data_IF_634187266354
#
_entry.id   IF_634187266354
#
_cell.length_a   1.000
_cell.length_b   1.000
_cell.length_c   1.000
_cell.angle_alpha   90.00
_cell.angle_beta   90.00
_cell.angle_gamma   90.00
#
_symmetry.space_group_name_H-M   'P 1'
#
loop_
_entity.id
_entity.type
_entity.pdbx_description
1 polymer ?
#
# COMPACT_ATOMS: atom_id res chain seq x y z
N UNK A 1 -33.64 -15.44 43.82
CA UNK A 1 -33.64 -15.69 42.26
C UNK A 1 -33.94 -14.24 41.78
N UNK A 2 -33.82 -14.38 40.48
CA UNK A 2 -34.22 -12.92 39.42
C UNK A 2 -33.75 -11.54 39.45
N UNK A 3 -33.15 -10.86 38.65
CA UNK A 3 -32.87 -11.28 37.20
C UNK A 3 -32.37 -9.98 37.03
N UNK A 4 -31.90 -9.29 36.61
CA UNK A 4 -31.20 -7.81 36.50
C UNK A 4 -30.01 -7.95 35.45
N UNK A 5 -30.16 -8.10 34.23
CA UNK A 5 -29.39 -8.61 33.08
C UNK A 5 -30.34 -7.75 31.72
N UNK A 6 -29.80 -6.76 31.22
CA UNK A 6 -29.91 -6.33 29.93
C UNK A 6 -29.54 -5.17 30.05
N UNK A 7 -28.02 -4.38 30.09
CA UNK A 7 -27.93 -2.70 29.82
C UNK A 7 -26.36 -3.15 29.78
N UNK A 8 -25.69 -3.73 29.63
CA UNK A 8 -24.09 -4.08 28.99
C UNK A 8 -23.86 -4.66 27.70
N UNK A 9 -25.25 -4.98 26.65
CA UNK A 9 -24.51 -5.18 25.58
C UNK A 9 -25.18 -4.47 24.23
N UNK A 10 -25.92 -3.75 24.66
CA UNK A 10 -25.85 -2.22 23.85
C UNK A 10 -24.91 -1.23 23.68
N UNK A 11 -23.87 -1.31 24.29
CA UNK A 11 -23.19 -0.26 24.38
C UNK A 11 -21.16 -0.69 23.52
N UNK A 12 -21.40 -2.07 23.27
CA UNK A 12 -20.07 -2.95 22.48
C UNK A 12 -20.41 -2.64 21.01
N UNK A 13 -21.63 -2.37 20.60
CA UNK A 13 -21.84 -2.54 19.28
C UNK A 13 -22.05 -0.92 18.13
N UNK A 14 -22.40 -0.07 19.14
CA UNK A 14 -22.19 1.48 18.80
C UNK A 14 -21.16 2.12 18.97
N UNK A 15 -19.48 1.69 19.87
CA UNK A 15 -18.63 1.71 19.44
C UNK A 15 -18.03 1.48 18.35
N UNK A 16 -17.88 0.43 17.92
CA UNK A 16 -17.35 -0.85 16.85
C UNK A 16 -17.65 0.25 15.87
N UNK A 17 -18.08 1.07 15.11
CA UNK A 17 -19.44 1.58 13.90
C UNK A 17 -18.63 3.16 13.82
N UNK A 18 -18.64 3.73 15.14
CA UNK A 18 -17.98 5.06 15.17
C UNK A 18 -16.38 5.01 15.15
N UNK A 19 -15.58 4.00 15.02
CA UNK A 19 -14.40 3.90 15.26
C UNK A 19 -14.10 3.52 13.69
N UNK A 20 -14.97 3.14 12.77
CA UNK A 20 -14.70 3.07 11.23
C UNK A 20 -14.36 4.06 10.52
N UNK A 21 -15.92 5.01 11.09
CA UNK A 21 -16.18 5.77 10.40
C UNK A 21 -15.01 7.67 10.65
N UNK A 22 -14.23 7.53 11.50
CA UNK A 22 -13.38 8.41 11.48
C UNK A 22 -12.41 7.87 10.61
N UNK A 23 -12.00 7.06 9.94
CA UNK A 23 -11.06 6.49 8.77
C UNK A 23 -11.48 7.12 7.25
N UNK A 24 -12.69 6.86 7.17
CA UNK A 24 -13.28 7.47 5.72
C UNK A 24 -13.20 9.36 6.39
N UNK A 25 -13.67 9.43 7.28
CA UNK A 25 -13.38 10.81 7.28
C UNK A 25 -12.03 11.38 6.95
N UNK A 26 -11.03 10.89 7.72
CA UNK A 26 -9.93 11.67 7.63
C UNK A 26 -8.69 11.28 6.74
N UNK A 27 -9.53 10.42 5.43
CA UNK A 27 -8.79 10.31 3.99
C UNK A 27 -9.68 11.28 3.20
N UNK A 28 -10.53 12.09 3.57
CA UNK A 28 -11.65 13.31 2.88
C UNK A 28 -10.84 14.61 3.21
N UNK A 29 -9.82 14.80 4.05
CA UNK A 29 -9.44 16.33 4.40
C UNK A 29 -8.40 16.54 3.61
N UNK A 30 -7.20 15.70 3.28
CA UNK A 30 -5.94 15.64 3.07
C UNK A 30 -5.58 14.50 1.72
N UNK A 31 -6.32 13.83 1.61
CA UNK A 31 -5.93 12.92 0.12
C UNK A 31 -5.56 13.27 -0.54
N UNK A 32 -5.35 14.77 -1.27
CA UNK A 32 -4.87 15.46 -1.88
C UNK A 32 -3.13 15.47 -2.09
N UNK A 33 -2.75 15.42 -0.69
CA UNK A 33 -1.45 16.25 -0.23
C UNK A 33 -0.17 14.09 -0.43
N UNK A 34 -0.89 13.33 -0.41
CA UNK A 34 -0.50 12.14 -0.14
C UNK A 34 -0.47 11.26 -1.61
N UNK A 35 -1.15 11.29 -2.27
CA UNK A 35 -1.26 10.60 -3.95
C UNK A 35 -0.89 11.22 -4.96
N UNK A 36 -1.37 12.79 -4.89
CA UNK A 36 -0.80 13.36 -6.19
C UNK A 36 0.12 14.69 -5.79
N UNK A 37 1.26 14.83 -6.67
CA UNK A 37 2.16 16.14 -7.12
C UNK A 37 2.58 16.28 -8.43
N UNK A 38 2.97 17.11 -8.96
CA UNK A 38 3.16 17.38 -10.05
C UNK A 38 4.94 17.14 -10.01
N UNK A 39 5.51 17.41 -11.32
CA UNK A 39 7.38 17.39 -11.50
C UNK A 39 7.24 18.99 -10.86
N UNK A 40 8.88 18.83 -9.83
CA UNK A 40 9.73 19.91 -9.68
C UNK A 40 10.43 18.56 -8.61
N UNK A 41 11.39 18.75 -9.70
CA UNK A 41 12.72 18.57 -9.35
C UNK A 41 13.61 19.71 -8.47
N UNK A 42 13.19 19.81 -7.79
CA UNK A 42 14.83 20.94 -7.48
C UNK A 42 16.05 19.77 -6.94
N UNK A 43 17.00 20.54 -7.93
CA UNK A 43 18.75 19.88 -7.25
C UNK A 43 19.19 20.21 -6.19
N UNK A 44 19.41 19.64 -5.54
CA UNK A 44 19.73 19.84 -3.94
C UNK A 44 21.66 19.65 -4.31
N UNK A 45 22.45 20.84 -3.98
CA UNK A 45 24.12 20.76 -3.65
C UNK A 45 24.34 19.84 -3.13
N UNK A 46 25.56 18.71 -3.22
CA UNK A 46 25.98 18.10 -2.52
C UNK A 46 27.36 18.62 -1.94
N UNK A 47 26.69 18.40 -0.68
CA UNK A 47 28.35 19.00 -0.04
C UNK A 47 28.83 17.02 0.78
N UNK A 48 29.57 16.85 1.11
CA UNK A 48 30.03 15.60 1.94
C UNK A 48 30.04 15.62 3.13
N UNK A 49 29.87 14.23 4.18
CA UNK A 49 30.28 13.85 4.38
C UNK A 49 29.95 11.79 4.96
N UNK A 50 30.52 11.13 5.42
CA UNK A 50 30.24 9.89 5.82
C UNK A 50 30.23 8.59 4.76
N UNK A 51 31.45 7.59 5.48
CA UNK A 51 32.04 6.36 4.67
C UNK A 51 30.93 5.42 4.90
N UNK A 52 30.08 5.29 3.74
CA UNK A 52 28.94 3.97 3.26
C UNK A 52 29.13 4.14 1.96
N UNK A 53 29.80 4.15 0.87
CA UNK A 53 29.86 4.54 -0.22
C UNK A 53 28.76 3.34 -1.27
N UNK A 54 27.32 3.79 -1.16
CA UNK A 54 26.66 3.39 -1.75
C UNK A 54 26.38 2.35 -2.79
N UNK A 55 26.34 1.40 -3.27
CA UNK A 55 26.73 0.57 -4.35
C UNK A 55 26.15 1.31 -5.55
N UNK A 56 26.57 1.27 -6.57
CA UNK A 56 26.67 1.67 -7.96
C UNK A 56 25.11 1.37 -8.24
N UNK A 57 24.33 0.10 -8.11
CA UNK A 57 23.07 -0.41 -8.66
C UNK A 57 22.30 0.78 -7.79
N UNK A 58 22.06 1.11 -6.37
CA UNK A 58 21.79 1.76 -5.27
C UNK A 58 21.68 3.53 -5.72
N UNK A 59 22.93 4.01 -6.33
CA UNK A 59 23.40 4.91 -6.48
C UNK A 59 21.91 5.55 -7.99
N UNK A 60 22.17 4.38 -8.72
CA UNK A 60 21.39 4.26 -10.02
C UNK A 60 19.59 4.43 -10.20
N UNK A 61 19.45 3.45 -9.25
CA UNK A 61 17.61 3.90 -8.79
C UNK A 61 17.62 5.18 -7.71
N UNK A 62 18.45 5.70 -6.90
CA UNK A 62 18.09 6.82 -6.65
C UNK A 62 18.24 8.17 -7.28
N UNK A 63 19.51 7.71 -8.23
CA UNK A 63 19.11 9.03 -9.23
C UNK A 63 18.06 9.13 -10.37
N UNK A 64 17.67 7.46 -10.82
CA UNK A 64 16.40 7.68 -11.18
C UNK A 64 14.95 8.25 -11.28
N UNK A 65 15.38 7.92 -9.47
CA UNK A 65 13.62 8.07 -8.71
C UNK A 65 13.73 8.53 -7.53
N UNK A 66 14.47 9.62 -7.28
CA UNK A 66 14.97 9.75 -5.54
C UNK A 66 13.43 9.93 -4.91
N UNK A 67 13.18 9.10 -3.66
CA UNK A 67 12.03 9.46 -3.14
C UNK A 67 12.18 10.61 -2.48
N UNK A 68 10.82 10.81 -1.59
CA UNK A 68 10.40 12.11 -0.97
C UNK A 68 10.58 11.49 0.83
N UNK A 69 11.37 11.91 1.42
CA UNK A 69 11.52 11.19 2.78
C UNK A 69 10.22 10.59 3.40
N UNK A 70 9.06 11.60 3.57
CA UNK A 70 7.93 11.69 4.14
C UNK A 70 7.16 10.12 3.39
N UNK A 71 7.07 9.66 2.15
CA UNK A 71 6.76 8.86 1.21
C UNK A 71 7.23 7.63 1.53
N UNK A 72 9.05 7.51 1.39
CA UNK A 72 9.85 6.25 1.52
C UNK A 72 9.63 5.73 3.25
N UNK A 73 9.32 7.13 4.32
CA UNK A 73 9.02 6.54 5.57
C UNK A 73 7.84 5.91 5.60
N UNK A 74 6.51 6.09 4.83
CA UNK A 74 5.78 5.43 5.11
C UNK A 74 5.88 4.30 4.04
N UNK A 75 6.58 3.87 3.24
CA UNK A 75 6.87 2.46 2.99
C UNK A 75 7.67 1.62 3.81
N UNK A 76 8.69 2.26 4.47
CA UNK A 76 9.35 1.52 5.43
C UNK A 76 8.44 1.57 6.98
N UNK A 77 7.38 2.28 7.23
CA UNK A 77 6.49 1.53 8.20
C UNK A 77 5.53 0.25 7.57
N UNK A 78 4.98 0.56 6.28
CA UNK A 78 4.16 -0.69 6.14
C UNK A 78 5.06 -2.12 5.65
N UNK A 79 6.16 -2.05 5.05
CA UNK A 79 6.92 -3.07 4.42
C UNK A 79 7.78 -3.82 5.42
N UNK A 80 8.17 -2.70 6.70
CA UNK A 80 9.40 -3.52 7.76
C UNK A 80 8.71 -3.17 9.43
N UNK A 81 8.24 -2.11 9.73
CA UNK A 81 7.95 -2.10 11.20
C UNK A 81 6.53 -2.62 11.16
N UNK A 82 5.73 -2.80 10.11
CA UNK A 82 4.30 -2.95 10.50
C UNK A 82 4.29 -4.84 11.03
N UNK A 83 5.37 -5.65 9.92
CA UNK A 83 5.18 -6.87 10.56
C UNK A 83 5.71 -6.93 12.01
N UNK A 84 6.87 -6.12 12.31
CA UNK A 84 7.40 -6.38 13.27
C UNK A 84 6.51 -5.55 14.48
N UNK A 85 5.62 -5.41 15.08
CA UNK A 85 4.64 -4.96 15.88
C UNK A 85 4.17 -3.59 15.80
N UNK A 86 4.38 -3.05 14.63
CA UNK A 86 4.66 -1.53 14.31
C UNK A 86 5.23 -0.24 15.48
N UNK A 87 5.88 -0.98 16.40
CA UNK A 87 6.79 -0.09 17.16
C UNK A 87 8.07 0.19 17.24
N UNK A 88 9.15 1.52 16.96
CA UNK A 88 10.01 1.53 16.98
C UNK A 88 10.72 2.57 17.68
N UNK A 89 11.96 2.74 17.96
CA UNK A 89 12.77 3.84 18.41
C UNK A 89 13.13 4.60 17.44
N UNK A 90 12.81 6.21 17.57
CA UNK A 90 13.27 7.30 16.89
C UNK A 90 14.86 6.98 16.09
N UNK A 91 15.78 6.69 17.03
CA UNK A 91 17.06 6.10 16.52
C UNK A 91 16.75 4.91 15.45
N UNK A 92 16.31 3.92 15.49
CA UNK A 92 15.99 3.30 15.12
C UNK A 92 15.84 3.69 13.56
N UNK A 93 14.53 4.35 13.70
CA UNK A 93 14.33 4.71 12.42
C UNK A 93 15.23 5.84 11.56
N UNK A 94 16.07 6.62 12.31
CA UNK A 94 17.20 7.24 11.62
C UNK A 94 18.35 7.13 11.01
N UNK A 95 18.78 5.51 11.77
CA UNK A 95 19.34 4.54 10.85
C UNK A 95 19.13 3.94 9.92
N UNK A 96 17.97 3.73 9.85
CA UNK A 96 17.24 2.66 8.72
C UNK A 96 17.06 3.30 7.55
N UNK A 97 17.23 5.33 7.41
CA UNK A 97 16.79 6.62 7.06
C UNK A 97 18.31 6.84 6.02
N UNK A 98 19.29 6.32 6.91
CA UNK A 98 20.39 7.05 6.12
C UNK A 98 21.13 6.71 5.14
N UNK A 99 21.12 5.39 4.92
CA UNK A 99 21.74 4.79 3.77
C UNK A 99 21.31 5.80 2.49
N UNK A 100 19.71 6.03 2.68
CA UNK A 100 19.22 6.43 1.68
C UNK A 100 19.07 8.78 1.59
N UNK A 101 20.11 8.40 1.97
CA UNK A 101 20.33 9.94 1.94
C UNK A 101 19.78 11.26 2.97
N UNK A 102 18.83 10.19 3.83
CA UNK A 102 17.68 10.97 4.43
C UNK A 102 17.81 11.19 5.61
N UNK A 103 18.40 12.56 6.55
CA UNK A 103 19.36 13.13 7.58
C UNK A 103 18.39 13.00 8.37
N UNK A 104 18.80 12.98 9.54
CA UNK A 104 17.73 12.97 10.59
C UNK A 104 17.23 13.85 11.16
N UNK A 105 16.92 15.39 10.36
CA UNK A 105 16.25 16.25 10.93
C UNK A 105 14.94 16.12 9.89
N UNK A 106 15.20 15.75 8.57
CA UNK A 106 14.09 15.01 7.49
C UNK A 106 12.87 13.67 8.05
N UNK A 107 13.81 13.23 8.91
CA UNK A 107 13.07 12.21 9.47
C UNK A 107 12.27 12.71 10.50
N UNK A 108 12.86 13.05 11.55
CA UNK A 108 12.10 13.91 12.89
C UNK A 108 11.36 14.74 12.67
N UNK A 109 11.37 15.20 11.82
CA UNK A 109 10.19 16.64 10.16
C UNK A 109 9.14 15.54 10.18
N UNK A 110 9.43 14.60 9.34
CA UNK A 110 8.52 13.54 8.75
C UNK A 110 7.69 12.77 10.15
N UNK A 111 8.21 11.97 10.80
CA UNK A 111 7.71 11.83 12.21
C UNK A 111 6.25 12.43 12.38
N UNK A 112 6.62 13.74 12.92
CA UNK A 112 6.05 14.65 13.18
C UNK A 112 4.97 14.99 12.97
N UNK A 113 5.09 15.01 11.37
CA UNK A 113 3.69 15.19 10.60
C UNK A 113 3.34 14.19 10.65
N UNK A 114 3.62 13.11 10.32
CA UNK A 114 3.16 11.57 10.65
C UNK A 114 2.20 11.54 11.79
N UNK A 115 2.69 11.97 13.22
CA UNK A 115 2.33 12.02 14.38
C UNK A 115 0.94 13.27 14.06
N UNK A 116 1.13 14.32 13.71
CA UNK A 116 0.03 14.94 13.63
C UNK A 116 -1.20 14.89 12.74
N UNK A 117 -0.75 13.91 11.61
CA UNK A 117 -2.02 13.12 10.88
C UNK A 117 -2.42 12.04 10.84
N UNK A 118 -2.01 11.51 12.32
CA UNK A 118 -2.71 10.81 13.23
C UNK A 118 -2.26 9.22 13.02
N UNK A 119 -1.33 9.10 12.25
CA UNK A 119 -0.31 7.74 11.97
C UNK A 119 0.45 6.64 12.97
N UNK A 120 0.91 8.12 13.56
CA UNK A 120 2.09 7.64 15.23
C UNK A 120 1.64 7.91 15.94
N UNK A 121 1.97 7.23 17.17
CA UNK A 121 1.88 8.04 18.69
C UNK A 121 3.16 7.90 18.97
N UNK A 122 3.64 9.02 20.10
CA UNK A 122 4.72 8.75 20.72
C UNK A 122 4.70 8.73 22.06
N UNK A 123 5.63 8.15 22.56
CA UNK A 123 5.73 7.69 23.75
C UNK A 123 7.06 7.78 24.26
N UNK A 124 7.71 8.79 25.46
CA UNK A 124 8.42 9.41 26.12
C UNK A 124 9.03 8.04 27.26
N UNK A 125 10.47 7.24 26.86
CA UNK A 125 10.69 6.44 27.96
C UNK A 125 12.51 6.65 28.27
N UNK A 126 12.55 7.48 29.48
CA UNK A 126 13.64 8.08 29.62
C UNK A 126 14.03 9.54 28.79
N UNK A 127 15.16 9.22 28.50
CA UNK A 127 15.59 10.16 27.49
C UNK A 127 15.53 9.78 25.79
N UNK A 128 14.79 8.66 25.37
CA UNK A 128 14.60 8.33 24.03
C UNK A 128 13.10 8.49 23.99
N UNK A 129 12.86 8.23 22.46
CA UNK A 129 11.43 8.39 21.92
C UNK A 129 11.72 7.11 21.29
N UNK A 130 10.03 6.83 21.78
CA UNK A 130 9.60 5.48 20.42
C UNK A 130 8.28 5.87 20.63
N UNK A 131 8.23 5.39 19.02
CA UNK A 131 6.88 5.34 18.20
C UNK A 131 6.10 4.38 17.97
N UNK A 132 4.54 4.57 18.47
CA UNK A 132 3.78 3.37 17.85
C UNK A 132 2.87 3.93 16.59
N UNK A 133 2.89 2.62 15.40
CA UNK A 133 1.38 2.96 14.49
C UNK A 133 0.22 3.16 15.59
N UNK A 134 -0.83 3.94 15.33
CA UNK A 134 -1.95 4.05 16.04
C UNK A 134 -3.05 3.37 15.04
N UNK A 135 -3.87 2.79 16.16
CA UNK A 135 -4.67 1.97 15.84
C UNK A 135 -5.61 2.20 13.93
N UNK A 136 -5.40 3.68 13.55
CA UNK A 136 -5.73 4.29 12.24
C UNK A 136 -4.71 3.98 11.64
N UNK A 137 -3.18 4.85 11.71
CA UNK A 137 -2.09 4.36 10.87
C UNK A 137 -1.75 2.74 10.51
N UNK A 138 -2.35 1.39 11.62
CA UNK A 138 -2.16 0.64 11.32
C UNK A 138 -3.87 -0.06 10.30
N UNK A 139 -4.54 0.62 10.16
CA UNK A 139 -5.44 -0.03 9.69
C UNK A 139 -5.48 0.44 8.20
N UNK A 140 -4.67 1.21 7.96
CA UNK A 140 -4.91 2.58 6.80
C UNK A 140 -3.48 1.44 5.52
N UNK A 141 -2.22 0.98 6.70
CA UNK A 141 -1.51 -0.03 5.68
C UNK A 141 -1.91 -1.31 5.61
N UNK A 142 -2.99 -1.94 6.44
CA UNK A 142 -3.39 -3.30 6.12
C UNK A 142 -4.55 -3.35 5.01
N UNK A 143 -5.31 -2.12 4.65
CA UNK A 143 -6.08 -1.92 3.75
C UNK A 143 -5.33 -1.87 2.73
N UNK A 144 -3.89 -0.63 2.58
CA UNK A 144 -3.21 -0.76 1.44
C UNK A 144 -2.36 -2.25 0.66
N UNK A 145 -1.97 -2.87 1.55
CA UNK A 145 -1.02 -4.10 1.55
C UNK A 145 -1.75 -4.94 0.23
N UNK A 146 -2.71 -5.22 0.21
CA UNK A 146 -3.32 -6.19 -0.74
C UNK A 146 -3.05 -5.96 -2.08
N UNK A 147 -3.40 -4.51 -2.07
CA UNK A 147 -2.93 -3.80 -3.58
C UNK A 147 -1.26 -3.50 -4.27
N UNK A 148 -0.34 -4.27 -3.17
CA UNK A 148 1.11 -4.80 -3.03
C UNK A 148 1.38 -5.27 -3.35
N UNK A 149 1.30 -6.42 -2.55
CA UNK A 149 1.68 -8.01 -2.16
C UNK A 149 0.92 -9.60 -2.51
N UNK A 150 0.13 -8.97 -2.90
CA UNK A 150 -1.19 -10.32 -3.55
C UNK A 150 -1.26 -10.22 -4.66
N UNK A 151 -0.94 -11.00 -5.57
CA UNK A 151 -1.06 -11.40 -6.79
C UNK A 151 -2.54 -10.56 -7.06
N UNK A 152 -2.20 -10.39 -8.84
CA UNK A 152 -3.28 -9.07 -9.28
C UNK A 152 -4.79 -10.02 -9.39
N UNK A 153 -5.65 -9.44 -9.56
CA UNK A 153 -7.37 -10.34 -9.95
C UNK A 153 -7.10 -10.72 -10.74
N UNK A 154 -7.23 -12.15 -11.18
CA UNK A 154 -7.18 -12.79 -12.55
C UNK A 154 -8.48 -13.27 -12.84
N UNK A 155 -9.23 -13.72 -11.80
CA UNK A 155 -10.49 -14.51 -12.18
C UNK A 155 -11.64 -13.17 -11.97
N UNK A 156 -12.58 -12.94 -12.76
CA UNK A 156 -13.98 -12.61 -12.80
C UNK A 156 -14.58 -13.12 -14.16
N UNK A 157 -16.14 -12.73 -13.30
CA UNK A 157 -17.13 -14.22 -14.02
C UNK A 157 -17.90 -13.17 -14.83
N UNK A 158 -17.03 -12.01 -15.37
CA UNK A 158 -18.01 -10.29 -16.21
C UNK A 158 -19.07 -10.14 -15.52
N UNK A 159 -19.21 -10.22 -14.13
CA UNK A 159 -20.17 -9.72 -13.33
C UNK A 159 -19.89 -8.24 -12.96
N UNK A 160 -20.66 -7.17 -13.10
CA UNK A 160 -20.73 -5.72 -12.43
C UNK A 160 -21.67 -5.58 -11.44
N UNK A 161 -21.07 -5.09 -10.68
CA UNK A 161 -22.16 -4.47 -9.54
C UNK A 161 -22.52 -3.25 -9.95
N UNK A 162 -24.14 -2.60 -9.85
CA UNK A 162 -24.54 -1.04 -10.05
C UNK A 162 -25.24 -0.59 -8.84
N UNK A 163 -24.63 0.26 -8.89
CA UNK A 163 -25.75 1.37 -7.94
C UNK A 163 -26.31 2.46 -8.87
N UNK A 164 -27.67 2.30 -8.65
CA UNK A 164 -28.35 3.20 -9.17
C UNK A 164 -29.14 3.83 -8.61
N UNK A 165 -28.98 5.12 -8.51
CA UNK A 165 -29.94 6.72 -7.56
C UNK A 165 -30.89 6.99 -8.82
N UNK A 166 -32.07 6.86 -8.90
CA UNK A 166 -33.37 7.08 -10.16
C UNK A 166 -33.31 8.77 -9.82
N UNK A 167 -33.13 9.22 -10.91
CA UNK A 167 -33.46 11.13 -10.75
C UNK A 167 -34.70 11.26 -9.91
N UNK A 168 -34.26 12.15 -8.92
CA UNK A 168 -35.48 12.89 -8.39
C UNK A 168 -35.30 12.22 -6.88
N UNK A 169 -34.73 10.86 -7.24
CA UNK A 169 -34.79 10.17 -5.74
C UNK A 169 -33.64 10.36 -4.56
N UNK A 170 -33.12 11.35 -4.71
CA UNK A 170 -31.92 11.91 -3.77
C UNK A 170 -31.92 13.72 -4.01
N UNK A 171 -31.43 14.17 -3.14
CA UNK A 171 -31.40 15.60 -2.62
C UNK A 171 -29.63 15.50 -3.39
N UNK A 172 -29.49 16.93 -3.71
CA UNK A 172 -27.87 17.38 -4.00
C UNK A 172 -26.76 16.62 -3.34
N UNK A 173 -27.56 17.00 -1.52
CA UNK A 173 -26.03 16.64 -0.95
C UNK A 173 -25.85 15.51 -0.70
N UNK A 174 -27.31 14.71 -1.15
CA UNK A 174 -27.25 12.86 -0.59
C UNK A 174 -25.97 12.36 -1.88
N UNK A 175 -26.65 13.14 -3.17
CA UNK A 175 -25.99 12.83 -4.50
C UNK A 175 -24.14 12.83 -4.24
N UNK A 176 -24.07 14.00 -3.80
CA UNK A 176 -22.62 14.58 -3.35
C UNK A 176 -21.80 13.02 -2.40
N UNK A 177 -22.68 13.07 -1.09
CA UNK A 177 -22.08 12.13 -0.38
C UNK A 177 -22.02 10.55 -1.42
N UNK A 178 -22.99 10.11 -1.43
CA UNK A 178 -23.45 9.06 -2.16
C UNK A 178 -21.96 8.85 -3.05
N UNK A 179 -21.86 9.59 -4.47
CA UNK A 179 -20.79 10.16 -5.41
C UNK A 179 -19.06 9.55 -5.01
N UNK A 180 -19.39 10.44 -3.62
CA UNK A 180 -17.65 10.66 -2.64
C UNK A 180 -17.87 9.16 -2.05
N UNK A 181 -18.33 8.76 -1.62
CA UNK A 181 -18.23 6.96 -1.25
C UNK A 181 -18.21 6.00 -2.02
N UNK A 182 -18.86 5.84 -2.89
CA UNK A 182 -18.53 5.35 -3.58
C UNK A 182 -17.05 5.39 -4.95
N UNK A 183 -17.27 6.52 -5.14
CA UNK A 183 -15.59 6.46 -5.63
C UNK A 183 -14.88 6.06 -4.39
N UNK A 184 -14.55 5.97 -3.81
CA UNK A 184 -13.84 6.22 -1.79
C UNK A 184 -13.89 4.55 -2.77
N UNK A 185 -14.63 3.32 -2.69
CA UNK A 185 -14.42 2.15 -3.31
C UNK A 185 -14.22 1.76 -4.74
N UNK A 186 -13.86 2.29 -5.42
CA UNK A 186 -12.98 2.37 -6.71
C UNK A 186 -14.56 2.32 -7.69
N UNK A 187 -15.68 2.79 -7.85
CA UNK A 187 -16.84 2.75 -8.43
C UNK A 187 -16.61 3.81 -8.97
N UNK A 188 -16.83 3.91 -10.76
CA UNK A 188 -16.95 4.77 -11.12
C UNK A 188 -18.38 5.29 -12.03
N UNK A 189 -18.42 6.79 -12.14
CA UNK A 189 -20.06 6.89 -12.21
C UNK A 189 -20.21 7.26 -13.90
N UNK A 190 -21.01 5.75 -14.63
CA UNK A 190 -20.94 5.74 -15.90
C UNK A 190 -21.87 7.16 -16.62
N UNK A 191 -23.13 7.63 -15.56
CA UNK A 191 -23.71 8.33 -16.05
C UNK A 191 -24.35 9.09 -14.96
N UNK A 192 -25.17 10.11 -15.02
CA UNK A 192 -25.62 10.68 -13.50
C UNK A 192 -26.72 9.77 -12.88
N UNK A 193 -26.30 9.49 -11.46
CA UNK A 193 -27.00 8.28 -10.53
C UNK A 193 -27.27 7.14 -10.86
N UNK A 194 -25.73 6.99 -11.96
CA UNK A 194 -25.41 5.49 -12.43
C UNK A 194 -23.78 4.92 -12.10
N UNK A 195 -23.94 4.33 -11.28
CA UNK A 195 -22.05 3.92 -10.41
C UNK A 195 -21.72 1.84 -11.11
N UNK A 196 -20.78 2.27 -11.41
CA UNK A 196 -20.31 0.56 -12.22
C UNK A 196 -19.24 0.56 -10.71
N UNK A 197 -19.24 -0.93 -10.51
CA UNK A 197 -17.46 -1.59 -10.01
C UNK A 197 -17.66 -2.83 -10.78
N UNK A 198 -16.49 -3.57 -10.94
CA UNK A 198 -16.12 -4.83 -11.61
C UNK A 198 -16.34 -5.76 -10.29
N UNK A 199 -15.81 -5.40 -9.30
CA UNK A 199 -15.22 -6.15 -8.22
C UNK A 199 -16.07 -5.43 -6.66
N UNK A 200 -17.26 -4.76 -7.12
CA UNK A 200 -18.11 -4.45 -5.83
C UNK A 200 -18.86 -5.17 -5.04
N UNK A 201 -18.44 -5.13 -3.34
CA UNK A 201 -19.07 -5.92 -2.08
C UNK A 201 -19.99 -5.26 -2.05
N UNK A 202 -21.36 -6.34 -1.79
CA UNK A 202 -22.64 -5.83 -1.43
C UNK A 202 -22.48 -5.57 -0.11
N UNK A 203 -21.20 -6.06 0.97
CA UNK A 203 -21.47 -5.80 1.97
C UNK A 203 -21.30 -4.54 2.51
N UNK A 204 -19.86 -3.93 1.40
CA UNK A 204 -19.49 -2.34 1.94
C UNK A 204 -20.49 -1.56 0.84
N UNK A 205 -21.49 -1.84 -0.03
CA UNK A 205 -22.59 -1.14 -0.24
C UNK A 205 -23.43 -0.58 0.56
N UNK A 206 -24.19 -2.20 1.19
CA UNK A 206 -24.76 -2.09 2.33
C UNK A 206 -24.66 -1.24 3.64
N UNK A 207 -23.49 -1.38 3.63
CA UNK A 207 -22.69 -0.36 4.75
C UNK A 207 -22.82 1.00 4.56
N UNK A 208 -22.26 1.77 3.48
CA UNK A 208 -22.63 3.19 2.48
C UNK A 208 -23.86 3.32 2.55
N UNK A 209 -24.73 2.62 2.21
CA UNK A 209 -26.52 3.21 2.28
C UNK A 209 -26.72 3.20 3.16
N UNK A 210 -26.93 2.35 4.31
CA UNK A 210 -27.34 2.39 5.59
C UNK A 210 -26.42 3.98 6.42
N UNK A 211 -25.29 3.87 6.09
CA UNK A 211 -24.70 5.25 6.74
C UNK A 211 -24.99 6.41 5.82
N UNK A 212 -25.47 6.69 5.02
CA UNK A 212 -26.12 8.12 4.58
C UNK A 212 -27.56 7.92 4.62
N UNK A 213 -28.48 6.71 5.31
CA UNK A 213 -29.20 6.34 5.27
C UNK A 213 -30.39 6.61 3.96
N UNK A 214 -29.75 5.89 2.63
CA UNK A 214 -30.03 5.94 1.74
C UNK A 214 -30.90 3.97 0.86
N UNK A 215 -30.60 3.65 1.52
CA UNK A 215 -31.03 2.12 1.72
C UNK A 215 -32.57 1.44 0.59
N UNK A 216 -33.04 2.82 0.64
CA UNK A 216 -34.71 2.73 0.14
C UNK A 216 -34.56 3.75 -1.17
N UNK A 217 -33.25 3.85 -1.62
CA UNK A 217 -33.52 5.50 -2.45
C UNK A 217 -32.40 4.89 -3.75
N UNK A 218 -31.68 4.07 -3.42
CA UNK A 218 -30.87 3.59 -4.38
C UNK A 218 -30.90 2.04 -4.69
N UNK A 219 -30.83 1.41 -5.92
CA UNK A 219 -31.23 0.67 -6.55
C UNK A 219 -29.92 -0.66 -6.42
N UNK A 220 -29.55 -1.33 -6.36
CA UNK A 220 -28.46 -1.93 -6.15
C UNK A 220 -28.62 -3.71 -7.04
N UNK A 221 -27.94 -3.55 -8.16
CA UNK A 221 -27.98 -4.74 -9.19
C UNK A 221 -27.02 -5.29 -9.71
N UNK A 222 -26.64 -6.66 -9.53
CA UNK A 222 -25.90 -7.63 -10.45
C UNK A 222 -25.71 -7.50 -12.13
N UNK A 223 -25.21 -7.18 -12.75
CA UNK A 223 -24.97 -7.07 -13.94
C UNK A 223 -23.83 -7.56 -14.98
N UNK A 224 -24.66 -8.68 -16.33
CA UNK A 224 -23.44 -8.77 -17.45
C UNK A 224 -23.38 -8.17 -18.23
N UNK A 225 -22.06 -8.18 -19.34
CA UNK A 225 -22.25 -7.77 -20.75
C UNK A 225 -23.16 -8.42 -21.73
N UNK A 226 -24.00 -7.52 -22.81
CA UNK A 226 -24.62 -8.02 -23.58
C UNK A 226 -23.67 -8.14 -24.88
N UNK A 227 -22.54 -9.40 -24.80
CA UNK A 227 -21.95 -9.45 -26.10
C UNK A 227 -22.25 -9.72 -26.69
N UNK A 228 -23.18 -10.44 -27.48
CA UNK A 228 -23.97 -10.48 -29.15
C UNK A 228 -24.39 -9.39 -29.38
N UNK A 229 -24.10 -7.95 -28.88
CA UNK A 229 -24.70 -6.96 -29.06
C UNK A 229 -24.41 -5.92 -28.98
N UNK A 230 -23.42 -5.88 -27.73
CA UNK A 230 -22.38 -4.75 -27.81
C UNK A 230 -21.50 -4.64 -28.84
N UNK A 231 -21.68 -3.14 -29.44
CA UNK A 231 -20.34 -2.84 -30.24
C UNK A 231 -19.50 -2.48 -29.45
N UNK A 232 -19.39 -1.48 -28.49
CA UNK A 232 -18.39 -1.14 -27.39
C UNK A 232 -17.38 -2.81 -27.04
N UNK A 233 -16.26 -2.91 -27.13
CA UNK A 233 -15.93 -4.01 -26.13
C UNK A 233 -15.66 -3.60 -24.84
N UNK A 234 -16.06 -4.40 -24.15
CA UNK A 234 -15.75 -4.02 -22.42
C UNK A 234 -14.39 -3.30 -21.94
N UNK A 235 -13.29 -3.62 -22.73
CA UNK A 235 -11.99 -2.45 -22.45
C UNK A 235 -11.87 -1.38 -23.06
N UNK A 236 -12.36 -1.17 -24.00
CA UNK A 236 -12.86 -0.01 -24.75
C UNK A 236 -13.79 1.41 -23.34
N UNK A 237 -14.48 0.46 -23.06
CA UNK A 237 -15.26 0.94 -22.23
C UNK A 237 -14.23 1.81 -20.58
N UNK A 238 -13.35 0.53 -20.27
CA UNK A 238 -12.88 1.04 -19.39
C UNK A 238 -12.05 2.43 -19.41
N UNK A 239 -11.78 2.36 -20.42
CA UNK A 239 -10.67 3.55 -20.69
C UNK A 239 -11.57 4.77 -20.64
N UNK A 240 -12.66 4.53 -21.01
CA UNK A 240 -13.39 5.78 -21.15
C UNK A 240 -13.97 6.58 -19.46
N UNK A 241 -14.10 4.97 -18.73
CA UNK A 241 -14.31 5.36 -17.06
C UNK A 241 -13.14 5.64 -16.27
N UNK A 242 -12.13 5.31 -16.38
CA UNK A 242 -10.69 5.53 -15.65
C UNK A 242 -9.83 5.51 -16.51
N UNK A 243 -8.92 6.60 -15.55
CA UNK A 243 -7.53 7.31 -16.20
C UNK A 243 -6.62 6.45 -16.24
N UNK A 244 -6.24 5.27 -16.93
CA UNK A 244 -5.31 4.17 -16.84
C UNK A 244 -3.77 4.89 -17.24
N UNK A 245 -3.79 6.08 -18.07
CA UNK A 245 -2.25 6.62 -18.28
C UNK A 245 -1.28 6.76 -17.25
N UNK A 246 -1.38 7.93 -16.55
CA UNK A 246 -1.02 7.94 -15.29
C UNK A 246 -0.03 6.66 -14.66
N UNK A 247 -0.96 5.51 -14.33
CA UNK A 247 -1.07 4.36 -13.64
C UNK A 247 0.11 3.74 -14.38
N UNK A 248 0.06 3.70 -15.87
CA UNK A 248 0.43 2.67 -16.47
C UNK A 248 1.92 3.45 -17.00
N UNK A 249 2.08 4.88 -16.93
CA UNK A 249 3.61 5.44 -17.12
C UNK A 249 4.40 5.40 -15.84
N UNK A 250 3.97 4.75 -14.69
CA UNK A 250 4.48 4.73 -13.57
C UNK A 250 4.95 3.10 -13.59
N UNK A 251 4.52 2.32 -13.77
CA UNK A 251 4.40 0.78 -13.92
C UNK A 251 5.75 0.98 -15.24
N UNK A 252 5.63 1.43 -16.08
CA UNK A 252 6.53 0.75 -17.13
C UNK A 252 7.83 1.99 -16.89
N UNK A 253 7.73 3.16 -16.27
CA UNK A 253 9.01 3.58 -15.26
C UNK A 253 9.66 2.84 -14.32
N UNK A 254 8.85 1.93 -13.45
CA UNK A 254 9.24 1.22 -12.58
C UNK A 254 9.66 -0.37 -13.62
N UNK A 255 9.27 -0.72 -14.50
CA UNK A 255 9.85 -1.53 -15.39
C UNK A 255 11.51 -1.22 -15.44
N UNK A 256 11.27 -0.19 -16.48
CA UNK A 256 12.62 0.52 -17.11
C UNK A 256 14.03 0.85 -15.81
N UNK A 257 13.55 1.26 -14.23
CA UNK A 257 14.52 1.15 -13.90
C UNK A 257 14.92 -0.34 -12.94
N UNK A 258 13.83 -1.12 -12.61
CA UNK A 258 14.17 -2.33 -11.83
C UNK A 258 14.15 -3.63 -12.69
N UNK A 259 14.20 -3.49 -13.83
CA UNK A 259 14.46 -4.74 -14.66
C UNK A 259 15.91 -4.91 -14.40
N UNK A 260 17.00 -4.26 -14.68
CA UNK A 260 18.40 -4.18 -14.99
C UNK A 260 18.66 -4.70 -13.50
N UNK A 261 18.32 -3.85 -12.35
CA UNK A 261 18.48 -4.09 -10.65
C UNK A 261 18.40 -5.93 -10.56
N UNK A 262 16.74 -6.36 -11.42
CA UNK A 262 16.61 -7.41 -10.90
C UNK A 262 17.45 -8.72 -11.94
N UNK A 263 18.31 -8.22 -12.92
CA UNK A 263 19.06 -9.27 -13.48
C UNK A 263 20.57 -9.18 -12.85
N UNK A 264 21.07 -7.95 -12.37
CA UNK A 264 22.15 -7.83 -11.56
C UNK A 264 22.14 -9.16 -10.60
N UNK A 265 21.02 -8.89 -9.53
CA UNK A 265 20.49 -9.48 -8.36
C UNK A 265 20.39 -10.91 -8.69
N UNK A 266 20.07 -11.60 -9.83
CA UNK A 266 19.72 -13.00 -9.98
C UNK A 266 21.27 -13.24 -10.60
N UNK A 267 22.34 -12.48 -11.27
CA UNK A 267 23.36 -12.97 -12.42
C UNK A 267 24.79 -13.24 -11.09
N UNK A 268 24.81 -12.08 -9.70
CA UNK A 268 25.65 -12.02 -8.93
C UNK A 268 25.12 -11.58 -7.72
N UNK A 269 24.30 -12.48 -6.92
CA UNK A 269 24.26 -12.19 -5.46
C UNK A 269 24.76 -11.88 -4.35
N UNK A 270 26.10 -12.21 -5.08
CA UNK A 270 27.49 -11.96 -3.44
C UNK A 270 27.83 -10.68 -3.76
N UNK A 271 28.04 -9.68 -4.66
CA UNK A 271 27.98 -8.32 -5.21
C UNK A 271 27.41 -7.49 -4.09
N UNK A 272 26.25 -7.89 -3.08
CA UNK A 272 25.31 -7.29 -2.72
C UNK A 272 25.65 -7.28 -0.86
N UNK A 273 25.53 -6.02 -0.27
CA UNK A 273 25.44 -6.33 1.03
C UNK A 273 24.15 -6.58 1.60
N UNK A 274 24.03 -6.79 2.65
CA UNK A 274 22.59 -6.68 3.29
C UNK A 274 22.05 -5.08 3.05
N UNK A 275 22.66 -4.35 3.28
CA UNK A 275 22.47 -3.09 3.37
C UNK A 275 21.81 -2.24 1.90
N UNK A 276 22.83 -2.78 0.88
CA UNK A 276 22.21 -2.50 -0.45
C UNK A 276 20.87 -3.58 -0.43
N UNK A 277 20.70 -4.94 -0.24
CA UNK A 277 19.45 -5.80 -0.45
C UNK A 277 18.05 -4.90 0.52
N UNK A 278 18.68 -4.66 1.46
CA UNK A 278 17.51 -3.28 2.07
C UNK A 278 17.37 -1.99 1.67
N UNK A 279 18.01 -1.63 0.75
CA UNK A 279 17.76 -0.35 0.10
C UNK A 279 17.18 -0.82 -0.82
N UNK A 280 17.33 -1.68 -1.59
CA UNK A 280 16.81 -2.21 -3.36
C UNK A 280 15.29 -2.42 -2.82
N UNK A 281 15.32 -3.39 -1.90
CA UNK A 281 13.71 -3.77 -1.55
C UNK A 281 12.68 -2.80 -1.40
N UNK A 282 13.55 -1.61 -0.22
CA UNK A 282 12.44 -0.45 0.22
C UNK A 282 12.16 0.39 -0.99
N UNK A 283 13.01 0.38 -1.83
CA UNK A 283 12.91 1.45 -3.00
C UNK A 283 11.96 1.02 -3.90
N UNK A 284 12.08 -0.52 -4.71
CA UNK A 284 11.12 -1.39 -5.37
C UNK A 284 9.86 -1.18 -5.08
N UNK A 285 9.50 -1.37 -3.73
CA UNK A 285 8.19 -1.48 -2.79
C UNK A 285 7.78 -0.12 -2.59
N UNK A 286 8.71 0.82 -2.88
CA UNK A 286 8.30 2.40 -2.45
C UNK A 286 7.77 2.52 -3.99
N UNK A 287 8.47 2.34 -4.83
CA UNK A 287 8.47 2.41 -6.31
C UNK A 287 6.93 1.89 -6.77
N UNK A 288 6.35 0.84 -6.90
CA UNK A 288 5.33 0.28 -6.80
C UNK A 288 4.64 0.01 -6.05
N UNK A 289 4.43 0.73 -5.10
CA UNK A 289 3.11 1.05 -4.64
C UNK A 289 2.67 2.21 -4.83
N UNK A 290 3.42 2.62 -5.36
CA UNK A 290 2.99 4.37 -6.22
C UNK A 290 2.39 4.28 -7.11
N UNK A 291 3.15 3.17 -8.21
CA UNK A 291 1.95 2.70 -9.37
C UNK A 291 1.14 2.13 -9.10
N UNK A 292 1.08 0.88 -8.18
CA UNK A 292 -0.33 0.29 -7.81
C UNK A 292 -1.48 1.12 -7.17
N UNK A 293 -0.99 1.64 -6.58
CA UNK A 293 -2.17 2.73 -5.33
C UNK A 293 -2.70 3.87 -6.58
N UNK A 294 -2.11 4.23 -7.77
CA UNK A 294 -3.03 4.89 -8.23
C UNK A 294 -3.82 4.14 -9.76
N UNK A 295 -3.29 3.00 -9.75
CA UNK A 295 -3.90 1.91 -10.61
C UNK A 295 -5.46 1.68 -10.27
N UNK A 296 -6.32 1.96 -10.85
CA UNK A 296 -8.13 1.26 -10.53
C UNK A 296 -7.81 0.31 -10.20
N UNK A 297 -8.69 -0.41 -9.28
CA UNK A 297 -8.79 -1.62 -8.66
C UNK A 297 -9.69 -2.73 -9.73
N UNK A 298 -9.48 -3.18 -10.73
CA UNK A 298 -9.55 -3.84 -11.37
C UNK A 298 -9.45 -5.03 -12.05
N UNK A 299 -10.15 -6.27 -12.58
CA UNK A 299 -10.04 -7.24 -12.87
C UNK A 299 -8.83 -7.19 -13.83
N UNK A 300 -8.09 -8.35 -14.19
CA UNK A 300 -6.66 -8.62 -15.52
C UNK A 300 -7.60 -8.53 -16.45
N UNK A 301 -8.84 -9.05 -16.71
CA UNK A 301 -9.83 -8.93 -18.21
C UNK A 301 -10.16 -7.55 -18.72
N UNK A 302 -10.08 -6.59 -17.46
CA UNK A 302 -10.87 -5.36 -17.97
C UNK A 302 -9.65 -4.24 -18.25
N UNK A 303 -8.40 -4.46 -18.11
CA UNK A 303 -7.15 -3.95 -18.69
C UNK A 303 -7.29 -3.72 -19.92
N UNK A 304 -6.87 -2.57 -20.53
CA UNK A 304 -6.22 -2.61 -22.37
C UNK A 304 -5.46 -4.15 -22.54
N UNK A 305 -4.81 -4.56 -23.42
CA UNK A 305 -3.92 -5.13 -24.16
C UNK A 305 -2.22 -4.25 -23.85
N UNK A 306 -1.17 -5.19 -23.46
CA UNK A 306 0.15 -4.57 -23.23
C UNK A 306 0.03 -3.88 -21.73
N UNK A 307 -1.01 -3.90 -21.25
CA UNK A 307 -1.25 -3.34 -19.51
C UNK A 307 0.18 -3.81 -18.51
N UNK A 308 0.83 -3.02 -18.49
CA UNK A 308 1.91 -2.82 -17.71
C UNK A 308 2.31 -3.91 -15.98
N UNK A 309 1.35 -3.74 -15.49
CA UNK A 309 0.89 -3.76 -14.10
C UNK A 309 1.43 -5.19 -13.76
N UNK A 310 1.20 -6.13 -14.65
CA UNK A 310 1.21 -7.75 -13.94
C UNK A 310 2.68 -8.36 -14.57
N UNK A 311 3.55 -7.37 -15.23
CA UNK A 311 4.70 -7.64 -15.35
C UNK A 311 5.74 -7.22 -14.15
N UNK A 312 5.16 -5.88 -14.01
CA UNK A 312 5.76 -5.13 -12.82
C UNK A 312 5.25 -6.02 -11.55
N UNK A 313 4.46 -6.35 -10.70
CA UNK A 313 4.48 -6.98 -10.20
C UNK A 313 5.32 -8.07 -10.27
N UNK A 314 5.55 -9.29 -11.15
CA UNK A 314 6.24 -9.85 -10.87
C UNK A 314 7.49 -9.85 -10.65
N UNK A 315 8.08 -8.51 -11.75
CA UNK A 315 9.21 -8.07 -11.34
C UNK A 315 9.79 -7.40 -10.00
N UNK A 316 7.94 -7.09 -8.87
CA UNK A 316 8.29 -6.10 -7.47
C UNK A 316 8.45 -7.73 -7.20
N UNK A 317 7.69 -8.83 -7.12
CA UNK A 317 7.99 -10.00 -6.60
C UNK A 317 9.45 -11.20 -6.32
N UNK A 318 10.27 -10.71 -7.73
CA UNK A 318 11.35 -11.13 -7.98
C UNK A 318 12.33 -10.69 -7.42
N UNK A 319 12.60 -9.05 -7.14
CA UNK A 319 13.07 -8.32 -6.33
C UNK A 319 12.72 -8.29 -4.89
N UNK A 320 11.91 -8.59 -4.56
CA UNK A 320 11.76 -9.03 -3.08
C UNK A 320 12.39 -10.33 -2.53
N UNK A 321 11.67 -11.32 -3.82
CA UNK A 321 12.97 -12.74 -2.97
C UNK A 321 13.86 -13.13 -3.08
N UNK A 322 14.80 -11.93 -3.76
CA UNK A 322 15.90 -11.86 -3.96
C UNK A 322 17.02 -11.09 -2.74
N UNK A 323 16.13 -10.37 -1.87
CA UNK A 323 16.29 -9.12 -1.06
C UNK A 323 15.69 -9.46 0.18
N UNK A 324 14.46 -10.20 0.84
CA UNK A 324 14.10 -10.21 2.03
C UNK A 324 15.09 -10.36 2.82
N UNK A 325 15.53 -11.53 2.92
CA UNK A 325 16.37 -12.63 3.87
C UNK A 325 17.57 -11.54 4.15
N UNK A 326 18.00 -10.72 3.37
CA UNK A 326 19.30 -10.07 3.91
C UNK A 326 18.84 -8.79 4.43
N UNK A 327 17.65 -8.24 4.24
CA UNK A 327 17.29 -7.14 4.61
C UNK A 327 16.70 -6.80 5.52
N UNK A 328 16.39 -8.22 6.55
CA UNK A 328 15.69 -8.17 7.60
C UNK A 328 16.81 -8.93 8.70
N UNK A 329 17.28 -9.50 7.82
CA UNK A 329 19.06 -9.51 8.78
C UNK A 329 19.45 -7.96 9.15
N UNK A 330 19.86 -7.28 8.07
CA UNK A 330 20.01 -6.30 8.51
C UNK A 330 18.84 -5.12 9.34
N UNK A 331 17.53 -4.80 9.51
CA UNK A 331 16.58 -4.60 10.06
C UNK A 331 16.80 -5.26 11.33
N UNK A 332 17.31 -5.98 11.64
CA UNK A 332 17.66 -7.16 12.94
C UNK A 332 18.50 -6.19 13.67
N UNK A 333 19.51 -6.00 13.05
CA UNK A 333 20.87 -5.24 13.68
C UNK A 333 20.61 -3.89 13.86
N UNK A 334 19.86 -2.98 13.02
CA UNK A 334 19.59 -1.89 13.43
C UNK A 334 18.65 -2.02 14.88
N UNK A 335 17.46 -2.95 14.73
CA UNK A 335 16.68 -2.80 16.04
C UNK A 335 17.36 -3.63 17.14
N UNK A 336 18.24 -4.23 17.22
CA UNK A 336 18.97 -4.94 18.20
C UNK A 336 20.11 -3.88 19.04
N UNK A 337 20.38 -2.40 18.20
CA UNK A 337 21.08 -1.31 18.98
C UNK A 337 20.16 -0.29 19.89
N UNK A 338 18.63 -0.69 19.15
CA UNK A 338 18.18 0.51 20.53
C UNK A 338 16.87 -0.84 21.44
N UNK A 339 17.17 -1.99 21.12
CA UNK A 339 16.28 -3.27 21.90
C UNK A 339 16.76 -4.39 21.86
N UNK A 340 16.59 -4.84 23.21
CA UNK A 340 17.41 -6.31 23.73
C UNK A 340 16.83 -7.61 23.10
N UNK A 341 16.03 -7.28 22.29
CA UNK A 341 15.08 -8.16 21.61
C UNK A 341 14.08 -7.64 20.86
N UNK A 342 14.45 -7.49 19.56
CA UNK A 342 13.79 -7.06 18.37
C UNK A 342 12.84 -8.26 18.08
N UNK A 343 11.30 -7.31 17.42
CA UNK A 343 10.37 -8.98 17.53
C UNK A 343 10.53 -9.62 16.07
N UNK A 344 10.64 -10.83 16.12
CA UNK A 344 10.53 -10.80 14.41
C UNK A 344 9.62 -10.26 13.46
N UNK A 345 9.26 -10.51 11.91
CA UNK A 345 7.83 -10.36 11.48
C UNK A 345 7.17 -11.31 11.85
N UNK A 346 5.73 -10.88 11.46
CA UNK A 346 4.72 -11.60 12.09
C UNK A 346 4.16 -12.47 10.51
N UNK A 347 2.93 -13.60 10.90
CA UNK A 347 3.16 -14.74 9.94
C UNK A 347 2.49 -14.06 8.55
N UNK A 348 1.76 -12.83 8.60
CA UNK A 348 1.34 -12.26 7.40
C UNK A 348 2.87 -11.58 6.13
N UNK A 349 4.11 -11.38 6.58
CA UNK A 349 4.93 -11.08 6.11
C UNK A 349 5.22 -12.22 5.39
N UNK A 350 5.00 -13.65 5.83
CA UNK A 350 5.79 -14.52 5.40
C UNK A 350 4.83 -15.32 4.00
N UNK A 351 3.79 -14.52 3.56
CA UNK A 351 2.28 -15.30 3.28
C UNK A 351 2.56 -13.71 1.65
N UNK A 352 3.49 -12.64 1.78
CA UNK A 352 3.54 -11.75 0.70
C UNK A 352 3.67 -12.57 -0.51
N UNK A 353 3.64 -11.92 -1.78
CA UNK A 353 4.05 -12.00 -3.09
C UNK A 353 3.36 -13.97 -3.45
N UNK A 354 2.43 -14.34 -2.65
CA UNK A 354 1.95 -15.67 -2.55
C UNK A 354 2.73 -16.87 -1.96
N UNK A 355 4.03 -16.00 -1.13
CA UNK A 355 4.74 -16.74 -0.40
C UNK A 355 5.74 -16.62 -0.25
N UNK A 356 6.91 -16.04 0.65
CA UNK A 356 8.25 -15.92 0.98
C UNK A 356 8.73 -17.44 0.92
N UNK A 357 9.13 -18.12 0.43
CA UNK A 357 9.96 -19.40 0.50
C UNK A 357 10.93 -19.38 1.24
N UNK A 358 11.41 -19.94 2.85
CA UNK A 358 12.44 -19.60 3.13
C UNK A 358 13.44 -20.53 2.20
N UNK A 359 14.81 -19.63 1.73
CA UNK A 359 15.75 -20.59 0.86
C UNK A 359 16.48 -21.00 2.48
N UNK A 360 16.16 -22.41 2.92
CA UNK A 360 16.00 -23.45 3.65
C UNK A 360 17.41 -23.64 2.75
N UNK A 361 18.82 -23.58 3.91
CA UNK A 361 19.74 -24.44 3.55
C UNK A 361 20.10 -25.63 3.28
N UNK A 362 19.97 -26.03 1.69
CA UNK A 362 20.06 -27.06 1.19
C UNK A 362 21.55 -27.98 0.98
N UNK A 363 21.78 -27.00 1.69
CA UNK A 363 23.64 -27.10 1.76
C UNK A 363 24.25 -28.01 2.95
N UNK A 364 23.88 -28.22 3.89
CA UNK A 364 24.19 -28.11 5.21
C UNK A 364 23.87 -29.65 5.93
N UNK A 365 23.55 -30.23 5.31
CA UNK A 365 22.48 -31.89 5.75
C UNK A 365 23.52 -32.92 5.30
N UNK A 366 23.85 -33.52 4.18
CA UNK A 366 24.91 -33.63 3.28
C UNK A 366 26.03 -34.42 3.60
N UNK A 367 26.71 -33.60 4.82
CA UNK A 367 28.21 -33.99 5.42
C UNK A 367 28.13 -35.00 6.67
N UNK A 368 27.14 -35.45 7.01
CA UNK A 368 26.85 -36.07 8.10
C UNK A 368 26.68 -37.51 7.66
N UNK A 369 26.57 -38.21 6.32
CA UNK A 369 26.00 -39.18 6.20
C UNK A 369 27.00 -39.74 4.71
N UNK A 370 28.62 -39.64 5.34
CA UNK A 370 29.43 -40.25 3.90
C UNK A 370 31.20 -40.51 4.89
#
# INVERSE_FOLDING_TARGET
MHGCSSLLEFCDTFFSLSTRFSYRFYFATRSSDYWHDARHTVACDKQVVGQNAMGPVVTSILEAAAPRSKSLIVSLLGDSIKPRGGAFWLGTLISACEPFDINERAVRTSVQRLSRDGWLQSERVGRKSRYALTREGGARIDQASPRMYSPPIEAWDGTWTVAFAPPGSLQAWERSQLRKYLEWEGYTMAASGVFLHPLGSADSLNEILGELNLANDVFVFSARSIEAVSALGLCDGVVQFWDLNEASDRYLHFLSVFDPVARQLGQAPGEFSDMDLFQIRLLAIHAFRRASLHAPRLPAALYPNGWPGLDAYHLCKKIYSHSWQAAEQYLDRLYAEQEERPKPPSAYFYTRFGGLAAHDDEGALSSAAG
#
